data_IF_661709229008
#
_entry.id   IF_661709229008
#
_cell.length_a   1.000
_cell.length_b   1.000
_cell.length_c   1.000
_cell.angle_alpha   90.00
_cell.angle_beta   90.00
_cell.angle_gamma   90.00
#
_symmetry.space_group_name_H-M   'P 1'
#
loop_
_entity.id
_entity.type
_entity.pdbx_description
1 polymer ?
#
# COMPACT_ATOMS: atom_id res chain seq x y z
N UNK A 1 -3.96 36.49 46.72
CA UNK A 1 -2.68 37.19 45.99
C UNK A 1 -1.18 36.65 46.41
N UNK A 2 -1.04 35.45 45.70
CA UNK A 2 -0.89 35.86 44.17
C UNK A 2 0.35 36.58 43.59
N UNK A 3 1.17 36.38 42.52
CA UNK A 3 1.94 37.18 41.61
C UNK A 3 2.85 37.74 42.33
N UNK A 4 4.75 37.53 42.01
CA UNK A 4 4.98 37.36 40.80
C UNK A 4 6.34 37.05 40.88
N UNK A 5 6.85 35.06 40.38
CA UNK A 5 7.82 35.70 39.13
C UNK A 5 9.06 36.48 39.27
N UNK A 6 10.26 35.75 39.18
CA UNK A 6 10.71 34.81 37.89
C UNK A 6 12.07 34.19 38.06
N UNK A 7 12.21 32.55 37.37
CA UNK A 7 13.36 31.97 37.44
C UNK A 7 14.75 32.02 38.55
N UNK A 8 14.80 30.51 38.73
CA UNK A 8 16.06 29.91 37.55
C UNK A 8 16.20 28.33 37.97
N UNK A 9 16.82 27.54 36.98
CA UNK A 9 16.15 26.49 36.91
C UNK A 9 16.98 25.05 37.61
N UNK A 10 16.18 23.89 37.76
CA UNK A 10 16.85 22.80 37.81
C UNK A 10 15.71 21.72 38.37
N UNK A 11 15.51 20.82 37.47
CA UNK A 11 14.42 19.97 37.55
C UNK A 11 14.87 18.60 36.14
N UNK A 12 15.59 17.64 36.54
CA UNK A 12 15.51 16.82 36.52
C UNK A 12 14.99 15.42 35.58
N UNK A 13 14.33 15.81 34.48
CA UNK A 13 13.82 15.09 33.07
C UNK A 13 14.54 14.35 32.56
N UNK A 14 14.45 13.19 32.81
CA UNK A 14 14.44 11.78 32.21
C UNK A 14 14.93 11.65 30.81
N UNK A 15 16.13 11.28 30.57
CA UNK A 15 16.22 10.85 29.10
C UNK A 15 15.63 9.06 29.47
N UNK A 16 16.16 7.95 28.09
CA UNK A 16 16.13 8.65 26.84
C UNK A 16 15.11 8.10 25.56
N UNK A 17 14.28 8.68 25.30
CA UNK A 17 13.37 8.54 23.98
C UNK A 17 13.07 9.54 23.32
N UNK A 18 14.02 10.63 23.06
CA UNK A 18 13.85 11.84 22.43
C UNK A 18 15.21 12.41 21.71
N UNK A 19 16.29 11.20 21.12
CA UNK A 19 16.86 11.67 20.37
C UNK A 19 16.79 10.97 19.01
N UNK A 20 16.04 10.27 18.19
CA UNK A 20 15.63 10.01 17.47
C UNK A 20 15.02 11.09 16.16
N UNK A 21 14.25 11.82 16.45
CA UNK A 21 13.56 12.93 16.10
C UNK A 21 14.74 14.01 15.42
N UNK A 22 16.01 14.35 15.97
CA UNK A 22 17.00 15.30 15.52
C UNK A 22 17.75 14.83 14.06
N UNK A 23 18.16 13.42 13.67
CA UNK A 23 18.77 12.84 12.63
C UNK A 23 17.89 13.43 11.14
N UNK A 24 17.05 14.25 11.23
CA UNK A 24 16.10 14.28 9.87
C UNK A 24 16.30 15.78 9.14
N UNK A 25 17.45 16.30 9.08
CA UNK A 25 17.82 17.83 8.61
C UNK A 25 19.08 17.90 7.72
N UNK A 26 20.72 17.21 7.91
CA UNK A 26 21.48 17.74 7.13
C UNK A 26 22.41 16.52 6.49
N UNK A 27 22.09 16.35 5.55
CA UNK A 27 22.76 15.22 4.30
C UNK A 27 22.79 15.06 3.07
N UNK A 28 22.15 15.55 2.50
CA UNK A 28 21.90 15.74 0.96
C UNK A 28 22.33 16.55 0.12
N UNK A 29 23.84 17.49 0.19
CA UNK A 29 23.96 18.72 -0.34
C UNK A 29 25.59 18.87 -0.15
N UNK A 30 26.58 18.25 -0.53
CA UNK A 30 27.93 18.41 -0.46
C UNK A 30 28.92 16.84 -1.01
N UNK A 31 28.36 16.50 -2.14
CA UNK A 31 29.34 15.69 -2.73
C UNK A 31 29.32 15.34 -4.06
N UNK A 32 29.92 16.28 -5.54
CA UNK A 32 30.25 15.62 -6.72
C UNK A 32 29.72 16.50 -7.81
N UNK A 33 29.45 17.86 -7.69
CA UNK A 33 29.56 18.72 -9.17
C UNK A 33 30.03 19.89 -9.03
N UNK A 34 31.84 19.92 -8.99
CA UNK A 34 32.84 20.72 -9.67
C UNK A 34 33.02 19.87 -10.77
N UNK A 35 32.24 20.79 -12.28
CA UNK A 35 33.35 20.80 -13.60
C UNK A 35 32.24 22.11 -14.23
N UNK A 36 33.16 23.20 -13.83
CA UNK A 36 32.38 24.47 -14.75
C UNK A 36 32.01 24.07 -16.32
N UNK A 37 30.86 24.17 -16.71
CA UNK A 37 30.73 24.39 -18.03
C UNK A 37 29.97 25.87 -18.38
N UNK A 38 30.11 26.81 -18.77
CA UNK A 38 29.48 27.92 -18.92
C UNK A 38 28.71 28.05 -20.57
N UNK A 39 27.82 29.24 -20.51
CA UNK A 39 26.41 28.60 -21.60
C UNK A 39 25.35 27.75 -21.28
N UNK A 40 24.14 27.97 -20.89
CA UNK A 40 22.94 27.49 -21.12
C UNK A 40 22.22 28.08 -20.37
N UNK A 41 21.12 28.35 -20.90
CA UNK A 41 19.90 28.95 -20.79
C UNK A 41 19.06 28.18 -19.72
N UNK A 42 18.10 29.06 -18.48
CA UNK A 42 17.05 28.46 -17.52
C UNK A 42 16.09 27.71 -18.32
N UNK A 43 15.84 27.23 -18.50
CA UNK A 43 14.06 25.80 -18.70
C UNK A 43 13.76 25.60 -17.40
N UNK A 44 12.93 25.63 -17.00
CA UNK A 44 12.71 25.11 -15.36
C UNK A 44 11.58 23.81 -15.56
N UNK A 45 12.11 22.68 -14.84
CA UNK A 45 11.07 21.07 -13.69
C UNK A 45 11.30 20.30 -14.80
N UNK A 46 11.73 19.28 -13.88
CA UNK A 46 11.01 18.16 -13.68
C UNK A 46 11.88 16.66 -12.60
N UNK A 47 11.67 17.09 -11.54
CA UNK A 47 12.19 16.37 -10.50
C UNK A 47 11.26 15.17 -10.22
N UNK A 48 10.66 14.17 -10.56
CA UNK A 48 10.12 13.07 -10.25
C UNK A 48 11.05 11.82 -9.94
N UNK A 49 11.64 11.14 -8.99
CA UNK A 49 12.29 9.66 -9.18
C UNK A 49 10.58 9.24 -8.91
N UNK A 50 10.19 8.19 -9.89
CA UNK A 50 9.50 7.62 -9.92
C UNK A 50 9.56 6.09 -8.94
N UNK A 51 8.77 6.85 -7.78
CA UNK A 51 8.34 5.72 -6.45
C UNK A 51 8.25 4.43 -6.95
N UNK A 52 9.25 3.64 -7.14
CA UNK A 52 9.45 1.79 -7.10
C UNK A 52 9.05 1.31 -5.92
N UNK A 53 8.37 1.90 -5.45
CA UNK A 53 7.40 1.13 -3.70
C UNK A 53 6.44 0.00 -4.25
N UNK A 54 6.62 -0.58 -4.46
CA UNK A 54 6.80 -2.03 -3.93
C UNK A 54 6.08 -2.07 -2.56
N UNK A 55 4.95 -2.20 -2.94
CA UNK A 55 3.79 -3.29 -2.86
C UNK A 55 3.56 -3.94 -1.27
N UNK A 56 3.58 -3.85 -0.60
CA UNK A 56 3.47 -3.79 0.90
C UNK A 56 1.74 -3.80 0.90
N UNK A 57 1.96 -5.27 0.58
CA UNK A 57 0.33 -5.98 -0.14
C UNK A 57 0.62 -7.45 -0.14
N UNK A 58 1.36 -8.05 0.99
CA UNK A 58 1.41 -9.45 0.88
C UNK A 58 1.98 -10.13 -0.27
N UNK A 59 1.97 -11.71 -0.59
CA UNK A 59 2.42 -12.61 -1.94
C UNK A 59 1.82 -11.95 -2.97
N UNK A 60 1.11 -11.66 -3.37
CA UNK A 60 0.25 -11.31 -4.05
C UNK A 60 0.07 -9.38 -4.46
N UNK A 61 0.67 -8.74 -3.86
CA UNK A 61 0.73 -7.30 -4.11
C UNK A 61 -0.16 -6.64 -4.19
N UNK A 62 -1.27 -7.28 -2.99
CA UNK A 62 -2.51 -6.32 -2.74
C UNK A 62 -3.72 -7.07 -3.34
N UNK A 63 -4.56 -6.52 -2.97
CA UNK A 63 -5.96 -6.58 -3.92
C UNK A 63 -5.56 -6.02 -5.25
N UNK A 64 -4.77 -5.00 -5.75
CA UNK A 64 -4.60 -4.76 -7.41
C UNK A 64 -4.00 -6.08 -7.70
N UNK A 65 -3.02 -6.86 -7.35
CA UNK A 65 -2.31 -8.11 -7.85
C UNK A 65 -2.84 -9.24 -7.79
N UNK A 66 -3.97 -9.39 -6.68
CA UNK A 66 -5.14 -10.69 -7.45
C UNK A 66 -5.94 -10.04 -8.39
N UNK A 67 -6.12 -8.89 -8.56
CA UNK A 67 -7.38 -8.00 -9.90
C UNK A 67 -5.77 -8.59 -11.07
N UNK A 68 -4.91 -8.30 -11.14
CA UNK A 68 -4.21 -8.71 -12.48
C UNK A 68 -4.02 -9.99 -12.56
N UNK A 69 -3.79 -11.37 -11.77
CA UNK A 69 -4.01 -12.41 -11.89
C UNK A 69 -5.35 -12.99 -12.45
N UNK A 70 -6.86 -12.31 -11.73
CA UNK A 70 -7.55 -13.08 -12.43
C UNK A 70 -7.76 -12.23 -14.22
N UNK A 71 -7.35 -11.25 -14.29
CA UNK A 71 -7.11 -10.41 -15.84
C UNK A 71 -5.86 -11.37 -16.44
N UNK A 72 -5.08 -11.44 -16.20
CA UNK A 72 -4.55 -12.07 -17.11
C UNK A 72 -4.50 -14.13 -17.11
N UNK A 73 -5.66 -14.23 -16.07
CA UNK A 73 -6.27 -15.98 -16.50
C UNK A 73 -7.57 -15.21 -17.30
N UNK A 74 -7.61 -14.22 -17.90
CA UNK A 74 -9.06 -14.14 -18.48
C UNK A 74 -10.43 -13.73 -18.16
N UNK A 75 -10.39 -13.68 -16.61
CA UNK A 75 -11.22 -13.11 -15.69
C UNK A 75 -11.67 -11.54 -15.63
N UNK A 76 -10.44 -11.15 -16.52
CA UNK A 76 -10.94 -9.21 -16.44
C UNK A 76 -11.98 -8.97 -16.48
N UNK A 77 -13.14 -8.88 -16.96
CA UNK A 77 -14.66 -8.82 -16.67
C UNK A 77 -15.20 -9.11 -15.22
N UNK A 78 -14.80 -10.32 -14.53
CA UNK A 78 -15.52 -10.40 -13.46
C UNK A 78 -14.68 -9.50 -12.55
N UNK A 79 -13.40 -9.48 -12.55
CA UNK A 79 -12.33 -8.47 -11.36
C UNK A 79 -12.88 -7.09 -11.73
N UNK A 80 -13.11 -6.54 -12.95
CA UNK A 80 -13.53 -5.20 -12.89
C UNK A 80 -15.27 -5.16 -12.13
N UNK A 81 -15.88 -6.06 -12.29
CA UNK A 81 -17.35 -5.92 -11.98
C UNK A 81 -17.43 -5.76 -10.49
N UNK A 82 -16.20 -6.58 -9.76
CA UNK A 82 -15.57 -6.38 -8.59
C UNK A 82 -15.18 -5.11 -7.97
N UNK A 83 -14.51 -4.06 -8.84
CA UNK A 83 -14.00 -3.21 -8.34
C UNK A 83 -14.97 -2.19 -8.74
N UNK A 84 -16.10 -2.27 -9.32
CA UNK A 84 -16.91 -1.18 -10.51
C UNK A 84 -18.35 -1.42 -9.08
N UNK A 85 -18.88 -0.25 -8.92
CA UNK A 85 -20.84 0.06 -8.43
C UNK A 85 -21.46 -1.27 -8.80
N UNK A 86 -21.11 -2.23 -9.73
CA UNK A 86 -22.21 -2.68 -10.46
C UNK A 86 -22.91 -4.49 -9.80
N UNK A 87 -23.15 -4.99 -10.22
CA UNK A 87 -23.60 -6.44 -9.55
C UNK A 87 -22.30 -7.20 -9.77
N UNK A 88 -21.69 -7.58 -8.96
CA UNK A 88 -20.39 -8.92 -8.76
C UNK A 88 -20.70 -9.84 -9.17
N UNK A 89 -19.87 -10.42 -10.59
CA UNK A 89 -20.04 -11.17 -11.43
C UNK A 89 -19.09 -12.78 -10.65
N UNK A 90 -20.66 -13.66 -10.24
CA UNK A 90 -19.67 -15.55 -9.82
C UNK A 90 -18.39 -15.55 -10.75
N UNK A 91 -17.46 -16.18 -9.61
CA UNK A 91 -16.57 -17.48 -10.55
C UNK A 91 -16.32 -18.27 -9.81
N UNK A 92 -16.15 -19.52 -10.96
CA UNK A 92 -16.15 -20.25 -10.39
C UNK A 92 -14.28 -20.66 -9.61
N UNK A 93 -15.14 -21.38 -8.75
CA UNK A 93 -13.88 -22.11 -7.85
C UNK A 93 -12.74 -22.28 -8.26
N UNK A 94 -12.50 -23.42 -9.45
CA UNK A 94 -11.64 -24.12 -10.31
C UNK A 94 -10.88 -22.60 -11.36
N UNK A 95 -11.90 -22.18 -11.57
CA UNK A 95 -11.36 -20.55 -12.91
C UNK A 95 -10.53 -19.30 -11.81
N UNK A 96 -10.82 -19.69 -10.41
CA UNK A 96 -10.43 -19.04 -9.52
C UNK A 96 -8.92 -19.59 -9.25
N UNK A 97 -8.50 -20.53 -9.32
CA UNK A 97 -7.87 -21.26 -8.48
C UNK A 97 -6.58 -20.98 -9.92
N UNK A 98 -7.28 -21.23 -11.22
CA UNK A 98 -6.30 -21.72 -12.13
C UNK A 98 -5.70 -19.74 -12.43
N UNK A 99 -6.62 -19.00 -11.55
CA UNK A 99 -6.30 -17.68 -11.60
C UNK A 99 -5.33 -17.17 -10.70
N UNK A 100 -5.12 -17.86 -9.50
CA UNK A 100 -4.51 -17.54 -8.52
C UNK A 100 -3.38 -18.22 -8.96
N UNK A 101 -3.37 -19.52 -8.92
CA UNK A 101 -2.29 -20.83 -8.91
C UNK A 101 -1.80 -21.37 -7.67
N UNK A 102 -1.86 -22.62 -7.77
CA UNK A 102 -1.44 -24.02 -7.10
C UNK A 102 -0.30 -23.35 -5.80
N UNK A 103 0.08 -22.55 -6.09
CA UNK A 103 1.18 -22.17 -4.96
C UNK A 103 0.95 -20.98 -4.14
N UNK A 104 -0.39 -20.78 -4.44
CA UNK A 104 -0.70 -18.85 -3.87
C UNK A 104 -2.09 -19.93 -2.45
N UNK A 105 -2.72 -21.17 -3.65
CA UNK A 105 -3.93 -21.66 -2.94
C UNK A 105 -3.04 -22.08 -1.81
N UNK A 106 -2.16 -23.09 -1.69
CA UNK A 106 -1.54 -23.73 -0.70
C UNK A 106 -0.96 -23.04 0.03
N UNK A 107 -0.14 -21.92 0.69
CA UNK A 107 -0.07 -21.19 1.47
C UNK A 107 -1.10 -20.23 2.09
N UNK A 108 -2.44 -20.28 1.23
CA UNK A 108 -3.41 -19.51 2.13
C UNK A 108 -4.13 -21.05 3.13
N UNK A 109 -4.06 -22.12 1.98
CA UNK A 109 -4.96 -23.42 2.81
C UNK A 109 -3.97 -23.84 4.34
N UNK A 110 -2.54 -23.68 4.17
CA UNK A 110 -1.64 -24.23 5.19
C UNK A 110 -2.42 -22.74 6.27
N UNK A 111 -2.40 -21.70 5.60
CA UNK A 111 -2.34 -20.72 6.90
C UNK A 111 -3.79 -20.73 7.80
N UNK A 112 -4.96 -20.82 7.21
CA UNK A 112 -6.02 -21.06 7.69
C UNK A 112 -6.38 -22.59 7.83
N UNK A 113 -5.85 -23.39 7.93
CA UNK A 113 -6.15 -24.87 8.15
C UNK A 113 -7.12 -25.49 7.10
N UNK A 114 -7.36 -25.17 5.87
CA UNK A 114 -8.54 -25.64 5.43
C UNK A 114 -7.91 -26.30 4.39
N UNK A 115 -8.61 -26.90 3.95
CA UNK A 115 -8.25 -28.26 2.48
C UNK A 115 -8.77 -27.37 1.17
N UNK A 116 -7.76 -27.67 0.11
CA UNK A 116 -7.61 -26.59 -0.78
C UNK A 116 -8.59 -26.19 -1.63
N UNK A 117 -9.43 -27.03 -1.85
CA UNK A 117 -10.91 -27.49 -2.32
C UNK A 117 -12.27 -26.56 -1.81
N UNK A 118 -12.03 -26.67 -0.41
CA UNK A 118 -12.78 -25.74 0.85
C UNK A 118 -12.70 -24.30 0.58
N UNK A 119 -11.17 -24.22 0.48
CA UNK A 119 -10.68 -22.86 0.66
C UNK A 119 -11.46 -22.26 -1.11
N UNK A 120 -10.49 -23.08 -2.07
CA UNK A 120 -11.53 -22.46 -3.30
C UNK A 120 -13.07 -22.56 -3.41
N UNK A 121 -13.97 -22.73 -2.65
CA UNK A 121 -15.18 -22.48 -2.87
C UNK A 121 -15.75 -21.72 -1.86
N UNK A 122 -15.05 -21.50 -0.96
CA UNK A 122 -15.39 -20.24 -0.10
C UNK A 122 -14.74 -18.73 -0.37
N UNK A 123 -13.91 -18.86 -1.26
CA UNK A 123 -12.98 -17.59 -2.18
C UNK A 123 -14.11 -17.46 -2.97
N UNK A 124 -13.94 -17.91 -3.65
CA UNK A 124 -15.33 -18.01 -5.13
C UNK A 124 -16.17 -17.11 -4.23
N UNK A 125 -17.11 -17.53 -3.33
CA UNK A 125 -18.51 -16.99 -2.59
C UNK A 125 -18.37 -15.51 -2.35
N UNK A 126 -17.04 -15.66 -1.69
CA UNK A 126 -17.15 -14.37 -0.53
C UNK A 126 -16.19 -13.33 -0.89
N UNK A 127 -15.01 -13.62 -2.29
CA UNK A 127 -14.76 -12.68 -2.50
C UNK A 127 -14.63 -11.74 -3.57
N UNK A 128 -15.92 -11.87 -4.39
CA UNK A 128 -16.35 -10.44 -5.11
C UNK A 128 -17.06 -9.82 -4.28
N UNK A 129 -17.63 -10.08 -2.93
CA UNK A 129 -18.34 -9.24 -2.30
C UNK A 129 -16.89 -8.11 -1.32
N UNK A 130 -16.11 -9.21 -1.10
CA UNK A 130 -14.88 -8.36 0.14
C UNK A 130 -14.80 -7.01 -1.27
N UNK A 131 -13.96 -7.55 -2.24
CA UNK A 131 -13.42 -6.59 -3.36
C UNK A 131 -14.64 -5.53 -3.51
N UNK A 132 -15.73 -5.78 -3.92
CA UNK A 132 -16.50 -4.32 -3.50
C UNK A 132 -16.60 -3.71 -2.97
N UNK A 133 -16.88 -4.09 -1.07
CA UNK A 133 -16.79 -3.46 -0.39
C UNK A 133 -15.09 -2.82 0.37
N UNK A 134 -14.22 -3.35 -0.21
CA UNK A 134 -13.01 -2.33 -0.64
C UNK A 134 -12.63 -1.75 -1.54
N UNK A 135 -13.72 -1.83 -2.60
CA UNK A 135 -13.31 -0.69 -3.67
C UNK A 135 -14.95 -0.03 -3.79
N UNK A 136 -15.30 0.79 -3.14
CA UNK A 136 -16.52 1.45 -2.64
C UNK A 136 -16.60 2.82 -3.92
N UNK A 137 -15.41 2.84 -4.01
CA UNK A 137 -15.26 3.94 -5.63
C UNK A 137 -14.67 4.02 -7.04
N UNK A 138 -15.47 2.43 -7.03
CA UNK A 138 -14.73 2.27 -8.18
C UNK A 138 -13.24 1.90 -8.86
N UNK A 139 -12.65 1.74 -7.75
CA UNK A 139 -11.06 2.26 -7.65
C UNK A 139 -10.88 1.25 -6.43
N UNK A 140 -9.83 0.49 -6.81
CA UNK A 140 -8.97 0.16 -5.66
C UNK A 140 -8.33 1.16 -5.07
N UNK A 141 -8.15 1.27 -3.44
CA UNK A 141 -7.95 2.85 -2.41
C UNK A 141 -6.34 2.41 -3.16
N UNK A 142 -5.94 3.01 -3.64
CA UNK A 142 -4.40 3.75 -4.26
C UNK A 142 -4.16 3.97 -2.25
N UNK A 143 -3.02 3.16 -2.06
CA UNK A 143 -2.88 3.55 -0.20
C UNK A 143 -2.40 4.96 0.33
N UNK A 144 -2.01 5.71 -0.45
CA UNK A 144 -1.58 7.02 -0.24
C UNK A 144 -3.55 7.68 -0.01
N UNK A 145 -4.26 7.57 -0.40
CA UNK A 145 -5.51 7.76 -0.31
C UNK A 145 -6.06 7.30 1.34
N UNK A 146 -5.72 5.85 1.89
CA UNK A 146 -5.91 5.39 3.61
C UNK A 146 -5.18 6.06 4.59
N UNK A 147 -3.93 6.47 3.79
CA UNK A 147 -3.16 6.74 4.74
C UNK A 147 -3.36 8.37 5.10
N UNK A 148 -4.26 9.51 4.22
CA UNK A 148 -4.73 10.75 4.04
C UNK A 148 -5.88 10.72 5.02
N UNK A 149 -7.09 9.62 5.02
CA UNK A 149 -7.89 9.24 5.92
C UNK A 149 -8.04 8.99 7.21
N UNK A 150 -6.45 8.37 7.86
CA UNK A 150 -6.50 8.35 9.07
C UNK A 150 -6.06 9.40 9.49
N UNK A 151 -5.69 10.84 9.13
CA UNK A 151 -4.87 11.34 9.62
C UNK A 151 -5.40 12.96 9.76
N UNK A 152 -7.01 13.05 9.88
CA UNK A 152 -7.72 13.93 10.33
C UNK A 152 -8.87 14.01 11.10
#
# INVERSE_FOLDING_TARGET
MGLFDNAVPGGNITKPLMIALGALLVGKMLSGRSAEQPDQAPAPADPTPAGTTASDGGLLGGLGGLLDKLRDAGHGNAADSWVGTGQNQSINANDLGAALGPQVIREIAQRTGMDEGELLKQLSTALPGIVDKLTPNGQVPQQHQVASAFNS
#
